data_IF_583597080230
#
_entry.id   IF_583597080230
#
_cell.length_a   1.000
_cell.length_b   1.000
_cell.length_c   1.000
_cell.angle_alpha   90.00
_cell.angle_beta   90.00
_cell.angle_gamma   90.00
#
_symmetry.space_group_name_H-M   'P 1'
#
loop_
_entity.id
_entity.type
_entity.pdbx_description
1 polymer ?
#
# COMPACT_ATOMS: atom_id res chain seq x y z
N UNK A 1 -46.42 5.00 -9.35
CA UNK A 1 -45.35 5.01 -10.03
C UNK A 1 -45.44 6.90 -10.83
N UNK A 2 -44.59 7.47 -10.92
CA UNK A 2 -44.72 9.02 -11.85
C UNK A 2 -45.35 8.64 -13.08
N UNK A 3 -46.31 9.23 -13.65
CA UNK A 3 -46.88 8.83 -15.02
C UNK A 3 -46.57 9.53 -15.77
N UNK A 4 -45.36 9.75 -17.25
CA UNK A 4 -45.19 10.69 -18.42
C UNK A 4 -45.93 11.08 -19.43
N UNK A 5 -46.57 11.60 -19.49
CA UNK A 5 -47.35 12.27 -20.65
C UNK A 5 -46.70 12.34 -21.95
N UNK A 6 -45.37 12.82 -21.81
CA UNK A 6 -44.57 12.54 -23.55
C UNK A 6 -43.49 12.03 -23.12
N UNK A 7 -42.75 12.06 -23.94
CA UNK A 7 -41.41 11.59 -24.40
C UNK A 7 -40.63 12.47 -23.83
N UNK A 8 -40.57 14.26 -23.64
CA UNK A 8 -40.09 15.33 -23.73
C UNK A 8 -39.82 15.38 -22.43
N UNK A 9 -41.28 14.79 -21.34
CA UNK A 9 -41.30 15.02 -19.91
C UNK A 9 -40.77 13.85 -19.42
N UNK A 10 -40.15 12.45 -20.16
CA UNK A 10 -39.22 11.49 -19.40
C UNK A 10 -38.11 12.29 -19.96
N UNK A 11 -37.69 12.36 -20.84
CA UNK A 11 -36.45 13.49 -21.29
C UNK A 11 -35.71 14.53 -20.06
N UNK A 12 -36.52 15.32 -19.59
CA UNK A 12 -36.58 16.28 -18.79
C UNK A 12 -35.89 15.53 -17.22
N UNK A 13 -36.94 15.02 -17.23
CA UNK A 13 -37.12 13.66 -15.55
C UNK A 13 -35.86 13.10 -15.45
N UNK A 14 -35.42 12.26 -16.95
CA UNK A 14 -34.02 11.83 -16.75
C UNK A 14 -32.80 12.63 -16.55
N UNK A 15 -32.69 13.64 -17.02
CA UNK A 15 -31.65 14.77 -17.42
C UNK A 15 -31.58 15.10 -15.98
N UNK A 16 -33.10 15.66 -15.29
CA UNK A 16 -33.01 16.47 -13.88
C UNK A 16 -32.63 15.38 -12.79
N UNK A 17 -32.75 13.92 -13.13
CA UNK A 17 -31.66 12.82 -11.91
C UNK A 17 -30.81 12.85 -11.91
N UNK A 18 -30.50 13.05 -13.80
CA UNK A 18 -28.80 12.46 -13.82
C UNK A 18 -27.77 13.87 -12.96
N UNK A 19 -28.54 15.32 -13.07
CA UNK A 19 -27.86 15.99 -12.24
C UNK A 19 -28.14 16.11 -10.33
N UNK A 20 -29.10 16.02 -10.10
CA UNK A 20 -29.76 15.42 -9.15
C UNK A 20 -28.12 14.38 -8.24
N UNK A 21 -27.79 13.47 -9.06
CA UNK A 21 -26.94 12.10 -9.03
C UNK A 21 -25.50 12.30 -9.01
N UNK A 22 -25.40 13.99 -9.90
CA UNK A 22 -24.09 14.31 -10.19
C UNK A 22 -23.84 15.09 -8.69
N UNK A 23 -24.38 16.06 -8.29
CA UNK A 23 -24.19 16.44 -7.10
C UNK A 23 -24.01 16.06 -6.15
N UNK A 24 -25.18 14.90 -5.89
CA UNK A 24 -25.25 14.26 -4.52
C UNK A 24 -23.60 13.45 -4.37
N UNK A 25 -23.10 12.56 -5.39
CA UNK A 25 -21.69 12.18 -5.95
C UNK A 25 -20.81 12.95 -5.49
N UNK A 26 -20.80 14.30 -5.69
CA UNK A 26 -19.82 15.55 -5.27
C UNK A 26 -19.73 16.03 -4.01
N UNK A 27 -20.99 15.70 -3.74
CA UNK A 27 -21.73 16.26 -1.95
C UNK A 27 -20.78 15.18 -1.07
N UNK A 28 -21.17 13.85 -1.54
CA UNK A 28 -20.80 12.97 -0.39
C UNK A 28 -19.46 12.54 -0.32
N UNK A 29 -18.58 13.08 -1.19
CA UNK A 29 -17.10 13.07 -1.09
C UNK A 29 -16.61 11.74 -1.45
N UNK A 30 -17.54 10.74 -1.97
CA UNK A 30 -17.10 8.77 -1.93
C UNK A 30 -17.41 8.54 -3.39
N UNK A 31 -17.18 9.48 -4.29
CA UNK A 31 -17.14 8.43 -5.28
C UNK A 31 -15.36 8.69 -5.75
N UNK A 32 -14.72 8.19 -4.45
CA UNK A 32 -13.37 7.30 -5.83
C UNK A 32 -13.62 6.35 -5.65
N UNK A 33 -13.93 6.00 -7.33
CA UNK A 33 -13.71 4.70 -7.89
C UNK A 33 -12.92 3.73 -6.86
N UNK A 34 -13.67 2.79 -6.46
CA UNK A 34 -12.68 1.89 -5.70
C UNK A 34 -11.80 1.64 -6.35
N UNK A 35 -10.05 2.10 -6.30
CA UNK A 35 -8.98 1.74 -7.04
C UNK A 35 -9.36 0.39 -7.39
N UNK A 36 -9.45 0.28 -8.59
CA UNK A 36 -9.89 -1.01 -9.37
C UNK A 36 -8.80 -2.25 -8.90
N UNK A 37 -8.46 -2.54 -7.69
CA UNK A 37 -7.69 -3.87 -7.47
C UNK A 37 -7.98 -4.55 -8.94
N UNK A 38 -6.48 -4.13 -9.13
CA UNK A 38 -6.18 -4.64 -10.87
C UNK A 38 -6.22 -6.21 -10.82
N UNK A 39 -6.76 -6.77 -12.01
CA UNK A 39 -7.32 -8.09 -11.78
C UNK A 39 -7.09 -8.43 -13.37
N UNK A 40 -6.00 -9.51 -13.12
CA UNK A 40 -5.54 -10.00 -14.86
C UNK A 40 -7.02 -10.63 -15.23
N UNK A 41 -7.19 -10.73 -16.96
CA UNK A 41 -7.91 -11.43 -17.65
C UNK A 41 -7.15 -13.05 -17.82
N UNK A 42 -8.58 -13.87 -17.60
CA UNK A 42 -8.01 -15.28 -18.15
C UNK A 42 -7.11 -15.55 -19.31
N UNK A 43 -5.80 -16.14 -19.26
CA UNK A 43 -4.39 -16.15 -19.91
C UNK A 43 -3.92 -14.96 -19.54
N UNK A 44 -3.90 -14.26 -18.97
CA UNK A 44 -2.54 -12.88 -18.75
C UNK A 44 -1.74 -13.41 -17.63
N UNK A 45 -0.58 -13.11 -17.82
CA UNK A 45 0.76 -13.15 -17.03
C UNK A 45 0.74 -12.24 -16.05
N UNK A 46 0.83 -12.54 -14.80
CA UNK A 46 0.89 -11.63 -13.60
C UNK A 46 2.70 -12.08 -12.46
N UNK A 47 2.77 -11.30 -11.99
CA UNK A 47 4.38 -12.17 -11.19
C UNK A 47 3.99 -11.92 -9.97
N UNK A 48 4.82 -12.89 -9.39
CA UNK A 48 4.97 -13.76 -7.70
C UNK A 48 5.67 -13.53 -6.82
N UNK A 49 6.24 -13.14 -5.87
CA UNK A 49 7.48 -13.70 -4.76
C UNK A 49 7.23 -14.99 -4.52
N UNK A 50 7.86 -16.14 -5.15
CA UNK A 50 7.79 -17.60 -4.44
C UNK A 50 8.26 -17.95 -2.97
N UNK A 51 8.41 -18.99 -2.47
CA UNK A 51 8.76 -19.24 -1.07
C UNK A 51 10.43 -18.78 -0.68
N UNK A 52 11.14 -18.87 -1.53
CA UNK A 52 12.72 -18.63 -1.49
C UNK A 52 12.91 -17.06 -2.23
N UNK A 53 11.75 -16.34 -2.04
CA UNK A 53 11.79 -14.71 -2.20
C UNK A 53 12.32 -14.39 -4.06
N UNK A 54 12.15 -15.70 -4.88
CA UNK A 54 12.41 -14.93 -6.34
C UNK A 54 11.40 -14.85 -6.79
N UNK A 55 11.58 -14.05 -8.14
CA UNK A 55 9.74 -13.45 -9.17
C UNK A 55 9.63 -14.66 -10.01
N UNK A 56 8.44 -15.21 -9.68
CA UNK A 56 8.15 -16.17 -10.41
C UNK A 56 6.84 -15.40 -12.01
N UNK A 57 6.43 -15.94 -13.29
CA UNK A 57 5.62 -15.33 -14.01
C UNK A 57 4.61 -16.40 -14.17
N UNK A 58 3.20 -16.47 -13.96
CA UNK A 58 2.42 -17.12 -13.72
C UNK A 58 0.97 -16.36 -14.40
N UNK A 59 0.56 -17.50 -15.37
CA UNK A 59 -0.71 -17.06 -16.09
C UNK A 59 -2.04 -17.06 -15.44
N UNK A 60 -3.30 -16.05 -15.46
CA UNK A 60 -4.01 -16.76 -14.54
C UNK A 60 -5.31 -17.12 -14.97
N UNK A 61 -5.49 -17.81 -14.51
CA UNK A 61 -6.42 -19.15 -14.66
C UNK A 61 -8.01 -18.79 -14.10
N UNK A 62 -8.24 -18.20 -12.92
CA UNK A 62 -9.48 -17.71 -11.92
C UNK A 62 -9.40 -18.90 -11.21
N UNK A 63 -8.53 -19.64 -10.70
CA UNK A 63 -8.80 -20.86 -10.13
C UNK A 63 -8.45 -20.39 -8.57
N UNK A 64 -9.03 -21.46 -7.57
CA UNK A 64 -8.44 -20.83 -6.74
C UNK A 64 -7.33 -20.61 -5.52
N UNK A 65 -6.31 -20.69 -6.70
CA UNK A 65 -4.83 -20.78 -6.48
C UNK A 65 -4.43 -19.05 -6.91
N UNK A 66 -4.88 -18.38 -7.45
CA UNK A 66 -4.97 -17.36 -7.96
C UNK A 66 -5.30 -16.08 -7.23
N UNK A 67 -6.51 -17.04 -6.83
CA UNK A 67 -7.38 -15.89 -5.97
C UNK A 67 -6.84 -16.22 -4.22
N UNK A 68 -5.96 -17.13 -4.25
CA UNK A 68 -5.36 -16.95 -2.76
C UNK A 68 -4.13 -16.43 -2.86
N UNK A 69 -3.97 -16.38 -3.77
CA UNK A 69 -2.49 -14.99 -4.21
C UNK A 69 -2.76 -13.59 -4.25
N UNK A 70 -4.01 -13.07 -5.06
CA UNK A 70 -4.45 -12.52 -4.77
C UNK A 70 -4.84 -11.59 -3.85
N UNK A 71 -5.67 -12.98 -2.91
CA UNK A 71 -5.63 -12.16 -1.64
C UNK A 71 -4.50 -11.86 -0.58
N UNK A 72 -3.88 -12.71 -0.71
CA UNK A 72 -2.45 -12.37 -0.18
C UNK A 72 -1.77 -11.40 -0.04
N UNK A 73 -2.17 -10.35 -0.93
CA UNK A 73 -1.48 -9.34 -1.34
C UNK A 73 0.22 -10.03 -2.35
N UNK A 74 0.01 -11.20 -2.95
CA UNK A 74 1.29 -11.31 -3.71
C UNK A 74 1.35 -11.67 -5.10
N UNK A 75 0.67 -10.92 -5.93
CA UNK A 75 0.05 -11.05 -7.25
C UNK A 75 0.83 -9.52 -7.75
N UNK A 76 1.64 -9.17 -8.21
CA UNK A 76 2.05 -7.95 -8.89
C UNK A 76 1.63 -8.34 -11.01
N UNK A 77 1.53 -6.76 -10.98
CA UNK A 77 1.47 -6.53 -12.76
C UNK A 77 2.32 -6.80 -13.59
N UNK A 78 3.38 -6.16 -12.50
CA UNK A 78 5.08 -5.82 -13.72
C UNK A 78 5.85 -6.35 -12.82
N UNK A 79 6.94 -6.67 -13.61
CA UNK A 79 8.08 -7.40 -13.26
C UNK A 79 8.52 -6.75 -11.85
N UNK A 80 8.45 -4.92 -12.25
CA UNK A 80 9.22 -3.84 -11.13
C UNK A 80 8.58 -3.89 -10.22
N UNK A 81 7.33 -3.64 -9.60
CA UNK A 81 6.74 -4.04 -8.43
C UNK A 81 6.88 -5.20 -7.56
N UNK A 82 6.75 -6.27 -8.75
CA UNK A 82 7.21 -7.53 -7.83
C UNK A 82 8.91 -7.19 -7.28
N UNK A 83 9.93 -6.52 -7.82
CA UNK A 83 11.20 -6.43 -7.55
C UNK A 83 11.55 -5.53 -6.45
N UNK A 84 10.50 -4.28 -6.56
CA UNK A 84 10.48 -3.37 -5.28
C UNK A 84 10.15 -4.55 -4.09
N UNK A 85 8.80 -4.81 -4.14
CA UNK A 85 8.36 -5.54 -3.19
C UNK A 85 9.41 -6.82 -2.68
N UNK A 86 9.97 -7.18 -3.73
CA UNK A 86 11.42 -8.34 -3.28
C UNK A 86 12.73 -7.54 -2.18
N UNK A 87 12.79 -6.22 -2.72
CA UNK A 87 13.97 -5.51 -1.97
C UNK A 87 13.22 -4.75 -1.06
N UNK A 88 12.20 -4.02 -0.46
CA UNK A 88 11.45 -3.98 0.57
C UNK A 88 11.47 -4.97 1.85
N UNK A 89 11.03 -6.55 1.18
CA UNK A 89 10.94 -7.67 2.09
C UNK A 89 12.50 -7.75 2.57
N UNK A 90 13.76 -7.46 2.16
CA UNK A 90 14.70 -7.57 2.45
C UNK A 90 15.51 -6.38 3.57
N UNK A 91 15.09 -5.16 2.81
CA UNK A 91 15.22 -3.96 3.99
C UNK A 91 13.91 -4.23 5.42
N UNK A 92 13.41 -4.57 5.35
CA UNK A 92 12.32 -4.72 6.21
C UNK A 92 13.27 -5.97 7.49
N UNK A 93 13.71 -7.22 6.27
CA UNK A 93 14.17 -7.95 7.53
C UNK A 93 15.86 -7.45 7.99
N UNK A 94 16.46 -6.66 7.03
CA UNK A 94 17.40 -6.41 7.97
C UNK A 94 17.63 -5.22 9.01
N UNK A 95 16.69 -4.59 8.92
CA UNK A 95 15.88 -3.33 9.90
C UNK A 95 15.71 -4.17 10.98
N UNK A 96 15.17 -5.33 10.97
CA UNK A 96 14.69 -6.27 12.14
C UNK A 96 15.69 -7.24 13.00
N UNK A 97 16.74 -6.85 12.46
CA UNK A 97 18.04 -8.02 12.99
C UNK A 97 18.73 -6.96 14.24
N UNK A 98 18.29 -5.11 14.38
CA UNK A 98 18.40 -4.52 15.34
C UNK A 98 16.73 -3.90 16.11
N UNK A 99 15.74 -5.00 15.61
CA UNK A 99 14.79 -4.47 15.97
C UNK A 99 14.75 -4.82 17.70
N UNK A 100 13.37 -4.17 18.78
CA UNK A 100 13.21 -5.06 19.92
C UNK A 100 11.90 -4.88 19.61
N UNK A 101 10.89 -5.80 21.03
CA UNK A 101 9.83 -5.83 21.05
C UNK A 101 9.15 -4.58 21.44
N UNK A 102 8.14 -3.80 21.08
CA UNK A 102 7.52 -2.65 21.95
C UNK A 102 7.33 -2.69 23.73
N UNK A 103 7.62 -2.16 24.50
CA UNK A 103 7.45 -2.01 25.70
C UNK A 103 6.92 -0.94 26.10
N UNK A 104 5.51 -1.14 26.56
CA UNK A 104 4.60 0.29 26.96
C UNK A 104 5.43 0.77 28.65
N UNK A 105 5.57 1.72 28.35
CA UNK A 105 6.20 2.45 29.63
C UNK A 105 7.96 3.19 29.31
N UNK A 106 8.57 2.21 28.67
CA UNK A 106 9.97 2.39 28.26
C UNK A 106 9.98 3.24 26.86
N UNK A 107 11.63 3.74 26.41
CA UNK A 107 12.19 4.41 25.76
C UNK A 107 12.52 3.87 25.02
N UNK A 108 11.51 3.80 23.27
CA UNK A 108 11.80 3.12 22.07
C UNK A 108 11.88 4.09 21.10
N UNK A 109 12.30 3.74 20.16
CA UNK A 109 12.64 4.57 19.13
C UNK A 109 12.23 3.54 17.40
N UNK A 110 11.94 4.68 16.29
CA UNK A 110 11.25 3.91 15.56
C UNK A 110 11.92 5.24 14.39
N UNK A 111 11.91 4.62 12.72
CA UNK A 111 12.55 5.13 12.03
C UNK A 111 11.19 5.80 11.35
N UNK A 112 11.59 7.14 10.55
CA UNK A 112 10.55 8.21 10.70
C UNK A 112 10.95 8.87 8.88
N UNK A 113 9.85 9.17 8.12
CA UNK A 113 10.96 10.27 7.27
C UNK A 113 10.10 11.03 7.56
N UNK A 114 11.33 12.28 7.58
CA UNK A 114 10.50 13.28 7.47
C UNK A 114 10.61 14.70 5.78
N UNK A 115 9.27 14.50 5.30
CA UNK A 115 9.24 15.10 4.25
C UNK A 115 9.33 16.70 3.68
N UNK A 116 9.45 17.35 5.29
CA UNK A 116 9.84 18.87 4.92
C UNK A 116 11.66 19.08 4.80
N UNK A 117 12.09 18.15 5.21
CA UNK A 117 13.50 17.91 4.93
C UNK A 117 14.46 17.08 3.98
N UNK A 118 13.46 16.26 3.91
CA UNK A 118 13.67 14.68 2.65
C UNK A 118 14.31 14.32 2.77
N UNK A 119 14.43 13.79 4.34
CA UNK A 119 15.46 12.81 5.13
C UNK A 119 14.89 11.70 6.18
N UNK A 120 15.56 10.49 6.07
CA UNK A 120 15.06 9.46 7.41
C UNK A 120 15.72 10.22 8.36
N UNK A 121 14.81 9.70 9.53
CA UNK A 121 15.03 10.61 10.49
C UNK A 121 14.69 8.96 11.52
N UNK A 122 14.78 9.18 12.71
CA UNK A 122 14.14 8.55 13.78
C UNK A 122 13.51 9.15 15.09
N UNK A 123 12.43 8.87 15.47
CA UNK A 123 11.80 9.81 16.79
C UNK A 123 11.54 8.88 18.17
N UNK A 124 10.82 9.15 19.02
CA UNK A 124 10.55 8.34 20.07
C UNK A 124 9.01 8.02 20.05
N UNK A 125 9.35 6.66 20.07
CA UNK A 125 7.73 6.01 20.17
C UNK A 125 7.09 6.42 21.65
N UNK A 126 5.84 7.33 21.51
CA UNK A 126 5.34 7.67 22.69
C UNK A 126 4.21 6.88 23.07
N UNK A 127 4.30 5.47 23.86
CA UNK A 127 3.04 5.07 23.82
C UNK A 127 2.04 4.55 23.07
N UNK A 128 2.50 4.65 21.83
CA UNK A 128 1.95 4.12 20.28
C UNK A 128 3.36 3.42 19.71
N UNK A 129 2.15 2.09 19.31
CA UNK A 129 3.16 1.75 17.86
C UNK A 129 2.38 1.05 17.05
N UNK A 130 2.47 1.55 15.92
CA UNK A 130 1.68 1.62 14.84
C UNK A 130 1.88 0.46 14.21
N UNK A 131 1.37 -0.36 13.08
CA UNK A 131 1.30 -1.93 12.63
C UNK A 131 2.53 -1.83 11.81
N UNK A 132 3.04 -1.28 11.54
CA UNK A 132 4.00 -1.08 10.43
C UNK A 132 5.63 -0.43 10.92
N UNK A 133 5.73 -0.24 12.47
CA UNK A 133 6.89 0.43 13.29
C UNK A 133 7.60 -0.39 13.78
N UNK A 134 8.83 -0.77 12.76
CA UNK A 134 10.46 -1.21 14.02
C UNK A 134 10.88 -0.32 14.84
N UNK A 135 10.42 -1.52 16.17
CA UNK A 135 10.98 -0.70 17.53
C UNK A 135 12.65 -1.29 17.58
N UNK A 136 13.31 0.08 18.71
CA UNK A 136 14.57 -0.06 18.76
C UNK A 136 14.81 0.38 20.06
N UNK A 137 15.79 -0.19 20.80
CA UNK A 137 15.77 -0.47 22.34
C UNK A 137 16.91 1.20 22.50
N UNK A 138 17.25 1.48 21.87
CA UNK A 138 17.92 3.07 21.88
C UNK A 138 18.60 3.70 20.86
N UNK A 139 18.78 5.04 21.00
CA UNK A 139 19.41 5.86 19.93
C UNK A 139 20.20 5.43 19.07
N UNK A 140 21.53 4.79 20.00
CA UNK A 140 22.32 4.15 19.31
C UNK A 140 22.17 2.71 18.26
N UNK A 141 20.97 1.94 18.71
CA UNK A 141 20.10 0.82 17.63
C UNK A 141 19.98 1.57 16.59
N UNK A 142 18.99 2.00 16.56
CA UNK A 142 18.05 2.81 15.69
C UNK A 142 19.11 3.61 14.90
N UNK A 143 19.76 4.04 15.21
CA UNK A 143 21.38 5.15 13.80
C UNK A 143 22.25 4.06 13.48
N UNK A 144 22.44 3.13 14.26
CA UNK A 144 23.46 1.68 13.60
C UNK A 144 22.40 0.81 12.69
N UNK A 145 21.16 0.50 12.73
CA UNK A 145 20.30 0.03 11.68
C UNK A 145 20.37 1.15 10.51
N UNK A 146 20.07 2.69 10.31
CA UNK A 146 19.90 3.47 9.03
C UNK A 146 21.52 3.22 8.88
N UNK A 147 22.60 3.09 9.11
CA UNK A 147 23.68 3.24 8.60
C UNK A 147 23.99 2.12 8.13
N UNK A 148 23.82 1.01 8.88
CA UNK A 148 24.12 -0.28 7.70
C UNK A 148 23.12 -0.53 7.15
N UNK A 149 21.73 -0.12 7.18
CA UNK A 149 21.23 -0.61 5.82
C UNK A 149 21.07 0.16 4.61
N UNK A 150 21.83 1.69 5.04
CA UNK A 150 22.10 2.77 4.19
C UNK A 150 20.13 3.47 4.17
N UNK A 151 20.14 4.74 4.19
CA UNK A 151 19.62 5.70 4.30
C UNK A 151 18.70 5.92 2.77
N UNK A 152 19.10 5.44 2.01
CA UNK A 152 18.76 5.57 0.83
C UNK A 152 18.06 4.44 0.28
N UNK A 153 18.01 3.48 0.82
CA UNK A 153 17.45 1.71 0.77
C UNK A 153 15.89 1.99 1.45
N UNK A 154 16.36 2.86 2.77
CA UNK A 154 15.09 2.83 3.50
C UNK A 154 14.16 3.74 2.97
N UNK A 155 14.76 4.93 2.56
CA UNK A 155 14.18 6.20 1.77
C UNK A 155 12.62 5.57 0.88
N UNK A 156 13.48 5.22 -0.24
CA UNK A 156 13.26 4.03 -1.64
C UNK A 156 12.09 3.23 -0.91
N UNK A 157 12.74 2.15 -0.33
CA UNK A 157 11.93 0.88 0.14
C UNK A 157 10.60 0.68 0.93
N UNK A 158 10.98 1.55 2.52
CA UNK A 158 10.36 1.80 3.15
C UNK A 158 9.10 3.06 3.20
N UNK A 159 9.79 3.98 2.84
CA UNK A 159 8.83 4.89 2.59
C UNK A 159 8.09 5.28 1.14
N UNK A 160 8.75 4.42 0.18
CA UNK A 160 8.22 4.44 -1.56
C UNK A 160 8.54 6.28 -2.04
N UNK A 161 9.66 6.49 -1.25
CA UNK A 161 9.93 7.70 -1.75
C UNK A 161 11.27 7.99 -2.85
N UNK A 162 10.63 8.16 -4.06
CA UNK A 162 11.56 8.21 -5.30
C UNK A 162 12.00 9.86 -5.62
N UNK A 163 13.41 9.91 -6.27
CA UNK A 163 14.00 10.61 -6.41
C UNK A 163 13.11 11.28 -7.89
#
# INVERSE_FOLDING_TARGET
MKDFNSLEELEEYLNKMGKELKSLKESIGAYKEEPKEWKPEIGEGFYIINLYGEINCWEYLGEKRDLDIFRAGNAFKTMEEAEFEVEKRKVIRELNRYSCRFKKGFEQYGITYNYDKSEVSFGYLHNVCDYATICYESQGTVQKAIKEVGEERIKKYLFGVEE
#
